data_IF_413356704120
#
_entry.id   IF_413356704120
#
_cell.length_a   1.000
_cell.length_b   1.000
_cell.length_c   1.000
_cell.angle_alpha   90.00
_cell.angle_beta   90.00
_cell.angle_gamma   90.00
#
_symmetry.space_group_name_H-M   'P 1'
#
loop_
_entity.id
_entity.type
_entity.pdbx_description
1 polymer ?
#
# COMPACT_ATOMS: atom_id res chain seq x y z
N UNK A 1 0.43 -14.78 11.61
CA UNK A 1 0.67 -13.56 11.72
C UNK A 1 0.17 -12.72 12.79
N UNK A 2 0.05 -11.37 12.40
CA UNK A 2 -0.59 -10.22 13.06
C UNK A 2 -1.77 -10.30 13.26
N UNK A 3 -2.22 -10.39 11.83
CA UNK A 3 -3.70 -10.96 11.18
C UNK A 3 -3.93 -12.03 11.92
N UNK A 4 -3.35 -12.76 11.66
CA UNK A 4 -4.04 -14.49 12.63
C UNK A 4 -4.26 -14.61 14.03
N UNK A 5 -3.56 -13.03 15.03
CA UNK A 5 -3.93 -12.77 15.90
C UNK A 5 -4.63 -11.65 16.76
N UNK A 6 -5.72 -10.96 15.94
CA UNK A 6 -6.33 -10.18 15.94
C UNK A 6 -7.97 -10.42 16.14
N UNK A 7 -8.19 -9.77 17.44
CA UNK A 7 -9.45 -10.26 18.25
C UNK A 7 -10.84 -9.45 17.58
N UNK A 8 -11.86 -10.08 17.85
CA UNK A 8 -12.92 -9.89 17.82
C UNK A 8 -13.44 -8.14 17.47
N UNK A 9 -13.42 -7.84 16.48
CA UNK A 9 -13.90 -6.04 16.46
C UNK A 9 -12.60 -5.26 15.94
N UNK A 10 -11.69 -5.96 15.79
CA UNK A 10 -10.27 -5.13 15.61
C UNK A 10 -10.61 -5.11 13.87
N UNK A 11 -9.39 -3.83 13.54
CA UNK A 11 -9.78 -3.18 12.17
C UNK A 11 -8.21 -3.52 11.82
N UNK A 12 -7.77 -3.46 10.42
CA UNK A 12 -6.47 -3.74 10.53
C UNK A 12 -6.48 -3.10 9.18
N UNK A 13 -5.42 -1.73 9.05
CA UNK A 13 -5.48 -0.67 7.71
C UNK A 13 -3.88 -1.13 7.38
N UNK A 14 -3.53 -1.58 6.16
CA UNK A 14 -2.25 -1.74 5.90
C UNK A 14 -2.25 -0.31 4.39
N UNK A 15 -1.15 0.19 4.58
CA UNK A 15 -0.84 1.12 3.90
C UNK A 15 0.90 1.31 3.12
N UNK A 16 0.60 1.94 2.22
CA UNK A 16 2.11 1.70 1.30
C UNK A 16 1.85 1.94 0.25
N UNK A 17 3.22 2.01 -0.65
CA UNK A 17 3.16 2.66 -1.92
C UNK A 17 4.13 0.99 -2.78
N UNK A 18 3.18 1.16 -3.75
CA UNK A 18 3.52 -0.27 -4.48
C UNK A 18 4.78 -0.05 -5.74
N UNK A 19 4.71 1.38 -5.90
CA UNK A 19 5.84 1.55 -6.50
C UNK A 19 7.61 2.13 -6.11
N UNK A 20 7.01 1.82 -4.77
CA UNK A 20 8.51 1.83 -3.97
C UNK A 20 8.82 0.95 -3.66
N UNK A 21 9.67 0.31 -4.61
CA UNK A 21 10.69 -0.62 -4.84
C UNK A 21 12.03 -0.44 -4.51
N UNK A 22 12.74 -0.97 -3.40
CA UNK A 22 14.31 -0.60 -2.83
C UNK A 22 15.09 -1.85 -3.65
N UNK A 23 14.21 -3.56 -3.68
CA UNK A 23 14.99 -4.69 -3.82
C UNK A 23 14.60 -5.38 -5.29
N UNK A 24 16.12 -5.99 -5.87
CA UNK A 24 16.03 -6.03 -7.20
C UNK A 24 15.45 -7.20 -7.36
N UNK A 25 14.76 -8.05 -6.54
CA UNK A 25 13.89 -9.06 -7.01
C UNK A 25 12.49 -8.79 -6.74
N UNK A 26 12.20 -7.84 -6.44
CA UNK A 26 10.56 -7.15 -6.30
C UNK A 26 9.99 -6.26 -7.34
N UNK A 27 9.07 -6.23 -7.86
CA UNK A 27 8.09 -5.59 -8.93
C UNK A 27 7.12 -4.90 -8.40
N UNK A 28 6.29 -3.98 -8.75
CA UNK A 28 5.05 -3.36 -8.25
C UNK A 28 3.90 -4.97 -8.17
N UNK A 29 3.62 -5.60 -8.80
CA UNK A 29 2.85 -7.24 -8.91
C UNK A 29 3.62 -7.82 -7.92
N UNK A 30 4.52 -8.28 -7.46
CA UNK A 30 5.38 -9.44 -6.43
C UNK A 30 5.96 -8.83 -5.21
N UNK A 31 5.56 -7.29 -4.68
CA UNK A 31 5.70 -7.22 -3.20
C UNK A 31 4.41 -7.43 -2.57
N UNK A 32 4.92 -7.55 -1.33
CA UNK A 32 4.16 -7.89 -0.01
C UNK A 32 2.61 -7.50 -0.23
N UNK A 33 2.59 -5.36 -0.85
CA UNK A 33 0.69 -4.87 -0.97
C UNK A 33 -0.14 -5.21 -1.98
N UNK A 34 0.90 -5.61 -2.96
CA UNK A 34 0.18 -6.22 -3.78
C UNK A 34 -0.15 -8.05 -3.73
N UNK A 35 0.74 -8.82 -3.44
CA UNK A 35 0.34 -10.20 -2.79
C UNK A 35 -1.14 -10.32 -2.06
N UNK A 36 -0.68 -9.03 -0.91
CA UNK A 36 -1.68 -9.06 0.15
C UNK A 36 -3.70 -8.96 -0.55
N UNK A 37 -3.06 -7.57 -1.59
CA UNK A 37 -5.08 -7.31 -2.15
C UNK A 37 -5.18 -8.16 -3.15
N UNK A 38 -4.17 -8.71 -3.88
CA UNK A 38 -4.53 -10.40 -4.89
C UNK A 38 -5.45 -10.75 -4.09
N UNK A 39 -4.51 -11.35 -2.69
CA UNK A 39 -5.65 -12.63 -2.34
C UNK A 39 -6.67 -12.48 -1.22
N UNK A 40 -7.03 -11.06 -1.20
CA UNK A 40 -7.53 -10.62 -0.02
C UNK A 40 -8.93 -9.60 -0.78
N UNK A 41 -8.74 -9.95 -2.63
CA UNK A 41 -10.06 -9.62 -3.33
C UNK A 41 -10.99 -10.30 -3.51
N UNK A 42 -12.02 -10.04 -3.30
CA UNK A 42 -13.33 -11.18 -3.34
C UNK A 42 -13.71 -11.46 -1.95
N UNK A 43 -13.10 -10.67 -0.17
CA UNK A 43 -12.88 -11.52 0.93
C UNK A 43 -14.54 -10.14 0.71
N UNK A 44 -15.53 -10.52 1.74
CA UNK A 44 -16.64 -10.08 2.06
C UNK A 44 -16.08 -8.80 3.37
N UNK A 45 -15.03 -8.94 3.81
CA UNK A 45 -14.23 -8.25 4.96
C UNK A 45 -13.40 -7.00 4.66
N UNK A 46 -12.85 -7.41 2.83
CA UNK A 46 -11.80 -6.61 2.87
C UNK A 46 -12.35 -5.25 1.79
N UNK A 47 -11.87 -4.62 1.71
CA UNK A 47 -11.78 -2.88 0.81
C UNK A 47 -10.68 -2.35 0.63
N UNK A 48 -9.86 -2.20 -0.62
CA UNK A 48 -8.94 -1.18 -1.27
C UNK A 48 -9.36 -0.25 -1.91
N UNK A 49 -8.28 0.61 -1.23
CA UNK A 49 -8.78 2.22 -1.70
C UNK A 49 -7.17 2.67 -2.29
N UNK A 50 -7.10 3.15 -3.75
CA UNK A 50 -5.70 3.64 -4.35
C UNK A 50 -6.49 5.07 -3.94
N UNK A 51 -5.02 5.43 -3.50
CA UNK A 51 -5.00 7.05 -3.29
C UNK A 51 -4.37 7.28 -4.92
N UNK A 52 -4.38 8.16 -5.59
CA UNK A 52 -4.28 8.67 -6.77
C UNK A 52 -3.32 10.22 -6.54
N UNK A 53 -3.59 10.62 -5.90
CA UNK A 53 -3.12 12.19 -5.22
C UNK A 53 -2.36 12.45 -4.30
N UNK A 54 -1.06 12.45 -4.12
CA UNK A 54 -0.85 12.96 -2.78
C UNK A 54 -0.70 14.18 -3.02
N UNK A 55 -1.00 14.90 -2.05
CA UNK A 55 -1.03 16.21 -1.11
C UNK A 55 0.28 17.00 -1.21
N UNK A 56 0.91 17.89 -1.76
CA UNK A 56 2.33 18.08 -1.42
C UNK A 56 1.94 19.70 -1.39
N UNK A 57 3.47 20.53 -0.70
CA UNK A 57 3.70 21.61 -0.68
C UNK A 57 4.13 22.31 -1.84
N UNK A 58 3.98 23.30 -2.50
CA UNK A 58 4.60 23.82 -4.14
C UNK A 58 5.94 24.13 -3.64
N UNK A 59 6.73 23.78 -2.35
CA UNK A 59 8.24 23.52 -2.50
C UNK A 59 8.48 22.29 -2.96
N UNK A 60 7.90 21.50 -1.98
CA UNK A 60 8.04 19.71 -2.33
C UNK A 60 8.00 19.17 -3.63
N UNK A 61 6.78 19.82 -4.48
CA UNK A 61 6.36 19.71 -5.69
C UNK A 61 7.79 20.15 -6.54
N UNK A 62 7.80 21.39 -6.57
CA UNK A 62 9.46 22.00 -7.30
C UNK A 62 10.35 21.31 -7.20
N UNK A 63 10.44 20.73 -5.81
CA UNK A 63 11.85 20.15 -5.43
C UNK A 63 11.77 18.56 -6.01
N UNK A 64 10.60 17.86 -6.43
CA UNK A 64 10.82 16.87 -7.09
C UNK A 64 11.03 16.61 -8.79
N UNK A 65 10.59 17.76 -8.89
CA UNK A 65 11.07 18.07 -10.22
C UNK A 65 12.41 18.36 -10.83
N UNK A 66 13.11 19.53 -10.08
CA UNK A 66 14.37 19.30 -10.10
C UNK A 66 15.49 18.46 -9.82
N UNK A 67 14.87 17.56 -8.77
CA UNK A 67 15.86 16.37 -8.53
C UNK A 67 15.15 14.99 -8.54
#
# INVERSE_FOLDING_TARGET
TIITRAGEGTKIVITGDIHQIDHPYLDKLSNGLSYLINRMTHQKIFAHITLEKGERSYLADLASDLL
#
